data_IF_200374634438
#
_entry.id   IF_200374634438
#
_cell.length_a   1.000
_cell.length_b   1.000
_cell.length_c   1.000
_cell.angle_alpha   90.00
_cell.angle_beta   90.00
_cell.angle_gamma   90.00
#
_symmetry.space_group_name_H-M   'P 1'
#
loop_
_entity.id
_entity.type
_entity.pdbx_description
1 polymer ?
#
# COMPACT_ATOMS: atom_id res chain seq x y z
N UNK A 1 -13.69 7.41 9.34
CA UNK A 1 -13.52 6.06 10.14
C UNK A 1 -11.93 5.45 9.26
N UNK A 2 -11.33 6.22 8.94
CA UNK A 2 -9.76 6.14 8.53
C UNK A 2 -9.02 7.51 7.91
N UNK A 3 -9.62 8.50 8.95
CA UNK A 3 -8.41 9.49 8.42
C UNK A 3 -7.45 9.42 9.59
N UNK A 4 -5.88 9.77 9.60
CA UNK A 4 -4.81 9.82 10.41
C UNK A 4 -5.35 9.98 11.77
N UNK A 5 -5.82 10.57 12.65
CA UNK A 5 -6.16 11.45 13.55
C UNK A 5 -6.98 9.79 14.54
N UNK A 6 -7.89 9.23 14.03
CA UNK A 6 -8.40 8.15 13.99
C UNK A 6 -7.46 7.24 14.02
N UNK A 7 -6.88 6.64 13.26
CA UNK A 7 -5.89 5.81 13.23
C UNK A 7 -4.66 5.61 14.60
N UNK A 8 -4.42 6.86 14.96
CA UNK A 8 -3.28 7.21 15.70
C UNK A 8 -4.33 6.88 17.23
N UNK A 9 -5.48 7.81 17.33
CA UNK A 9 -6.32 7.33 18.48
C UNK A 9 -6.52 5.55 18.56
N UNK A 10 -6.67 4.76 17.16
CA UNK A 10 -7.01 3.39 17.57
C UNK A 10 -6.00 2.86 18.10
N UNK A 11 -4.76 2.74 17.37
CA UNK A 11 -3.63 2.08 17.88
C UNK A 11 -2.94 2.71 19.30
N UNK A 12 -3.00 3.81 19.75
CA UNK A 12 -2.95 4.09 21.39
C UNK A 12 -4.18 3.58 22.23
N UNK A 13 -5.71 3.20 22.07
CA UNK A 13 -6.27 2.71 22.45
C UNK A 13 -6.35 0.94 22.81
N UNK A 14 -5.92 0.30 21.58
CA UNK A 14 -5.55 -0.91 21.20
C UNK A 14 -4.53 -1.56 21.52
N UNK A 15 -3.67 -0.86 21.09
CA UNK A 15 -2.01 -1.20 21.39
C UNK A 15 -1.26 -0.80 22.90
N UNK A 16 -2.13 -0.62 23.72
CA UNK A 16 -1.19 0.02 25.28
C UNK A 16 -0.55 -0.75 25.92
N UNK A 17 -0.39 -2.37 25.51
CA UNK A 17 0.89 -2.77 25.98
C UNK A 17 2.19 -2.38 25.20
N UNK A 18 2.01 -2.48 23.98
CA UNK A 18 2.99 -2.21 22.82
C UNK A 18 3.90 -0.33 23.21
N UNK A 19 3.20 0.38 24.11
CA UNK A 19 3.83 1.60 24.21
C UNK A 19 5.15 1.85 23.64
N UNK A 20 6.09 1.04 25.01
CA UNK A 20 7.12 1.36 24.69
C UNK A 20 8.02 0.25 23.80
N UNK A 21 7.70 -0.31 22.80
CA UNK A 21 8.15 -1.00 21.48
C UNK A 21 7.91 -0.24 20.09
N UNK A 22 6.92 1.02 20.41
CA UNK A 22 6.96 1.61 18.88
C UNK A 22 7.13 3.05 18.77
N UNK A 23 7.26 3.66 18.04
CA UNK A 23 7.14 5.11 18.03
C UNK A 23 6.45 5.29 16.42
N UNK A 24 5.38 6.22 16.71
CA UNK A 24 4.80 6.73 15.33
C UNK A 24 5.59 8.06 14.52
N UNK A 25 5.57 8.00 13.41
CA UNK A 25 6.01 9.05 12.64
C UNK A 25 5.22 10.53 13.05
N UNK A 26 4.07 10.62 13.17
CA UNK A 26 3.33 11.53 13.64
C UNK A 26 3.71 12.11 15.07
N UNK A 27 4.06 10.84 16.44
CA UNK A 27 4.80 11.24 17.87
C UNK A 27 6.01 11.41 17.74
N UNK A 28 6.78 11.37 16.71
CA UNK A 28 8.29 11.46 16.69
C UNK A 28 8.22 13.05 15.74
N UNK A 29 7.46 13.48 14.99
CA UNK A 29 7.49 14.73 14.42
C UNK A 29 7.05 15.97 15.46
N UNK A 30 6.23 15.51 16.16
CA UNK A 30 5.74 15.94 17.45
C UNK A 30 6.70 16.79 18.62
N UNK A 31 7.67 15.57 18.64
CA UNK A 31 8.22 15.27 20.05
C UNK A 31 9.78 16.09 19.60
N UNK A 32 10.11 15.47 18.18
CA UNK A 32 11.40 15.34 18.07
C UNK A 32 12.07 16.14 17.13
N UNK A 33 11.09 16.87 16.51
CA UNK A 33 10.96 17.53 15.05
C UNK A 33 10.84 16.70 13.86
N UNK A 34 10.46 16.92 12.80
CA UNK A 34 10.99 16.16 11.63
C UNK A 34 12.34 15.88 11.15
N UNK A 35 13.41 16.69 11.64
CA UNK A 35 14.55 15.74 11.47
C UNK A 35 14.97 14.57 12.00
N UNK A 36 14.09 14.44 13.29
CA UNK A 36 14.13 12.98 13.82
C UNK A 36 13.67 11.39 12.81
N UNK A 37 12.64 11.76 11.78
CA UNK A 37 12.60 11.00 11.06
C UNK A 37 13.54 11.03 9.16
N UNK A 38 13.72 12.32 9.00
CA UNK A 38 14.96 12.70 8.00
C UNK A 38 15.81 12.11 8.19
N UNK A 39 16.74 11.72 9.33
CA UNK A 39 17.47 11.12 9.93
C UNK A 39 17.63 9.57 9.78
N UNK A 40 16.22 9.26 10.56
CA UNK A 40 15.47 8.11 10.82
C UNK A 40 15.53 7.13 9.13
N UNK A 41 15.02 7.57 8.62
CA UNK A 41 14.72 7.17 6.93
C UNK A 41 15.82 7.37 5.98
N UNK A 42 16.44 8.45 6.36
CA UNK A 42 17.82 8.70 5.28
C UNK A 42 17.19 10.00 4.25
N UNK A 43 16.48 10.51 4.51
CA UNK A 43 15.54 11.00 3.37
C UNK A 43 16.10 12.93 3.89
N UNK A 44 15.80 14.01 3.29
CA UNK A 44 15.95 15.14 3.16
C UNK A 44 15.25 15.66 3.91
N UNK A 45 15.07 16.87 4.74
CA UNK A 45 13.76 17.18 5.13
C UNK A 45 12.50 17.32 5.09
N UNK A 46 12.72 18.00 3.56
CA UNK A 46 11.04 18.06 2.87
C UNK A 46 10.94 16.62 2.07
N UNK A 47 11.47 15.98 1.77
CA UNK A 47 11.73 14.80 1.44
C UNK A 47 10.52 13.79 2.77
N UNK A 48 10.94 13.59 3.88
CA UNK A 48 10.52 13.43 5.27
C UNK A 48 9.21 14.34 5.82
N UNK A 49 8.89 15.65 5.34
CA UNK A 49 7.64 16.11 5.71
C UNK A 49 6.77 15.82 4.96
N UNK A 50 6.83 15.47 3.69
CA UNK A 50 6.18 14.63 2.44
C UNK A 50 6.04 13.43 2.96
N UNK A 51 6.66 12.45 3.39
CA UNK A 51 6.54 10.93 4.24
C UNK A 51 5.77 11.05 4.76
N UNK A 52 5.73 12.08 5.67
CA UNK A 52 4.80 12.39 6.81
C UNK A 52 3.63 13.33 6.80
N UNK A 53 3.50 13.62 5.60
CA UNK A 53 2.04 14.12 5.24
C UNK A 53 1.13 13.53 4.58
N UNK A 54 0.56 12.70 5.63
CA UNK A 54 -0.42 11.40 5.38
C UNK A 54 -1.63 11.80 5.97
N UNK A 55 -2.65 11.83 5.14
CA UNK A 55 -4.19 11.76 5.76
C UNK A 55 -4.80 10.36 6.13
N UNK A 56 -4.55 9.22 5.71
CA UNK A 56 -5.26 8.17 5.58
C UNK A 56 -4.14 6.59 6.33
N UNK A 57 -3.16 7.67 6.51
CA UNK A 57 -2.16 6.51 6.64
C UNK A 57 -1.26 6.86 8.09
N UNK A 58 -0.45 5.60 8.97
CA UNK A 58 0.31 5.88 10.08
C UNK A 58 1.52 5.02 9.88
N UNK A 59 2.85 5.47 9.68
CA UNK A 59 3.66 4.91 9.77
C UNK A 59 4.68 4.89 11.30
N UNK A 60 5.00 3.44 11.57
CA UNK A 60 5.50 2.92 12.95
C UNK A 60 6.86 2.66 12.66
N UNK A 61 7.75 2.71 13.58
CA UNK A 61 8.80 2.69 13.36
C UNK A 61 8.88 1.37 14.54
N UNK A 62 8.95 0.09 14.74
CA UNK A 62 9.19 -1.03 15.26
C UNK A 62 10.63 -1.25 16.19
N UNK A 63 10.45 -1.16 17.58
CA UNK A 63 11.46 -1.25 18.28
C UNK A 63 11.80 -2.13 18.97
N UNK A 64 11.46 -3.51 18.71
CA UNK A 64 10.94 -4.78 19.88
C UNK A 64 11.42 -5.85 18.98
N UNK A 65 10.92 -7.25 19.24
CA UNK A 65 11.54 -8.12 18.67
C UNK A 65 10.23 -8.76 17.25
N UNK A 66 10.55 -9.65 16.44
CA UNK A 66 9.44 -9.56 15.41
C UNK A 66 8.59 -10.42 16.16
N UNK A 67 8.30 -11.42 16.79
CA UNK A 67 7.29 -12.16 17.73
C UNK A 67 6.55 -10.47 18.18
N UNK A 68 7.16 -10.13 19.01
CA UNK A 68 6.23 -9.07 19.57
C UNK A 68 5.47 -7.90 18.14
N UNK A 69 5.98 -7.92 17.25
CA UNK A 69 5.73 -6.74 16.30
C UNK A 69 4.35 -8.23 15.63
N UNK A 70 4.47 -9.12 15.65
CA UNK A 70 3.25 -10.04 15.11
C UNK A 70 2.13 -9.98 16.05
N UNK A 71 2.45 -9.77 17.01
CA UNK A 71 1.46 -9.62 18.00
C UNK A 71 0.51 -8.37 18.02
N UNK A 72 1.44 -7.27 17.87
CA UNK A 72 0.93 -5.77 17.37
C UNK A 72 -0.20 -6.05 16.25
N UNK A 73 0.89 -6.44 15.59
CA UNK A 73 -0.17 -6.45 14.32
C UNK A 73 -1.64 -6.94 13.92
N UNK A 74 -1.25 -8.72 15.06
CA UNK A 74 -2.73 -9.08 15.24
C UNK A 74 -3.71 -8.50 16.08
N UNK A 75 -3.02 -8.01 17.05
CA UNK A 75 -3.73 -6.81 17.96
C UNK A 75 -4.94 -6.00 17.37
N UNK A 76 -4.02 -5.14 16.10
CA UNK A 76 -4.52 -4.25 15.10
C UNK A 76 -5.38 -4.41 14.84
N UNK A 77 -5.27 -5.37 13.96
CA UNK A 77 -5.96 -6.19 12.64
C UNK A 77 -7.33 -6.88 13.68
N UNK A 78 -7.35 -7.32 14.68
CA UNK A 78 -8.74 -7.73 15.14
C UNK A 78 -9.38 -6.43 15.80
N UNK A 79 -8.87 -5.37 15.64
CA UNK A 79 -9.61 -4.18 15.73
C UNK A 79 -9.60 -2.94 14.87
N UNK A 80 -9.66 -3.87 13.28
CA UNK A 80 -10.26 -3.28 12.38
C UNK A 80 -8.76 -2.11 11.45
N UNK A 81 -7.63 -2.65 12.08
CA UNK A 81 -7.03 -1.82 11.26
C UNK A 81 -5.72 -2.59 10.48
N UNK A 82 -5.66 -1.91 9.13
CA UNK A 82 -4.37 -2.94 8.44
C UNK A 82 -3.32 -2.72 8.66
N UNK A 83 -2.18 -3.83 8.95
CA UNK A 83 -0.98 -3.64 9.60
C UNK A 83 0.41 -3.95 8.20
N UNK A 84 0.80 -3.44 7.93
CA UNK A 84 1.83 -3.64 6.61
C UNK A 84 3.14 -3.57 6.71
N UNK A 85 4.25 -4.45 6.39
CA UNK A 85 5.32 -4.40 6.62
C UNK A 85 5.87 -3.44 4.90
N UNK A 86 6.18 -1.97 5.33
CA UNK A 86 7.06 -2.02 4.09
C UNK A 86 8.21 -1.44 4.43
N UNK A 87 9.74 -2.00 3.66
CA UNK A 87 11.16 -1.90 4.12
C UNK A 87 11.03 -1.95 5.67
N UNK A 88 11.88 -1.01 5.77
CA UNK A 88 12.14 -0.86 7.56
C UNK A 88 10.84 -0.62 8.73
N UNK A 89 9.55 0.20 8.15
CA UNK A 89 8.41 0.49 9.15
C UNK A 89 7.18 -0.29 8.75
N UNK A 90 6.54 -0.09 9.99
CA UNK A 90 4.84 -0.48 9.86
C UNK A 90 4.32 0.59 9.30
N UNK A 91 3.73 0.19 7.95
CA UNK A 91 2.30 0.61 7.34
C UNK A 91 1.02 0.46 8.26
N UNK A 92 0.37 1.85 8.64
CA UNK A 92 -1.13 1.45 9.59
C UNK A 92 -2.09 1.69 8.51
N UNK A 93 -3.29 1.53 8.16
CA UNK A 93 -4.37 1.71 7.74
C UNK A 93 -5.61 1.05 7.68
N UNK A 94 -6.83 1.81 7.51
CA UNK A 94 -8.03 1.39 7.52
C UNK A 94 -8.30 0.10 6.79
N UNK A 95 -9.08 -0.54 7.40
CA UNK A 95 -9.17 -2.12 6.52
C UNK A 95 -10.23 -1.81 5.13
N UNK A 96 -8.69 -0.68 4.53
CA UNK A 96 -9.20 -0.58 2.58
C UNK A 96 -7.98 -1.07 2.10
N UNK A 97 -8.17 -1.73 0.80
CA UNK A 97 -7.21 -2.31 -0.04
C UNK A 97 -7.28 -1.89 -1.39
N UNK A 98 -5.82 -2.17 -1.93
CA UNK A 98 -5.70 -1.13 -3.48
C UNK A 98 -6.79 -1.46 -4.43
N UNK A 99 -7.68 -3.09 -3.81
CA UNK A 99 -8.75 -3.60 -4.76
C UNK A 99 -9.61 -2.98 -4.32
N UNK A 100 -10.00 -2.36 -3.60
CA UNK A 100 -11.46 -1.66 -3.42
C UNK A 100 -11.40 0.04 -3.59
N UNK A 101 -10.04 0.28 -3.84
CA UNK A 101 -9.80 1.71 -4.64
C UNK A 101 -9.83 1.44 -5.59
N UNK A 102 -9.35 0.58 -6.14
CA UNK A 102 -9.89 0.47 -7.92
C UNK A 102 -10.79 0.20 -8.66
N UNK A 103 -11.94 -0.76 -7.33
CA UNK A 103 -12.91 -1.04 -8.07
C UNK A 103 -13.71 0.36 -8.00
N UNK A 104 -13.61 1.44 -6.66
CA UNK A 104 -14.30 2.60 -6.30
C UNK A 104 -14.15 3.99 -7.92
N UNK A 105 -12.66 3.55 -8.23
CA UNK A 105 -12.20 4.01 -9.42
C UNK A 105 -12.82 3.95 -10.70
N UNK A 106 -12.98 2.19 -10.76
CA UNK A 106 -13.47 2.14 -12.21
C UNK A 106 -14.91 2.08 -12.01
N UNK A 107 -15.93 1.96 -11.10
CA UNK A 107 -17.20 2.93 -11.17
C UNK A 107 -17.06 4.66 -11.40
N UNK A 108 -16.26 5.16 -10.70
CA UNK A 108 -16.46 6.67 -11.18
C UNK A 108 -16.21 7.11 -12.41
N UNK A 109 -15.33 6.21 -13.01
CA UNK A 109 -14.85 6.03 -15.04
C UNK A 109 -15.84 6.10 -15.67
N UNK A 110 -16.34 4.58 -15.12
CA UNK A 110 -17.32 4.11 -16.43
C UNK A 110 -18.60 4.17 -16.25
N UNK A 111 -18.85 4.71 -14.78
CA UNK A 111 -20.35 5.67 -15.08
C UNK A 111 -20.54 7.10 -15.50
N UNK A 112 -19.49 7.61 -16.02
CA UNK A 112 -19.60 9.06 -16.93
C UNK A 112 -20.71 8.78 -17.98
N UNK A 113 -21.62 9.24 -18.13
CA UNK A 113 -22.65 9.87 -19.26
C UNK A 113 -21.87 9.35 -21.21
N UNK A 114 -20.46 9.94 -21.03
CA UNK A 114 -19.74 10.11 -22.06
C UNK A 114 -18.71 8.81 -22.56
N UNK A 115 -18.89 7.91 -21.72
CA UNK A 115 -18.32 7.01 -21.89
C UNK A 115 -18.74 5.07 -22.18
N UNK A 116 -18.68 5.09 -23.43
CA UNK A 116 -19.55 4.01 -24.02
C UNK A 116 -18.49 2.54 -23.80
N UNK A 117 -17.43 2.76 -23.35
CA UNK A 117 -16.34 1.56 -23.17
C UNK A 117 -15.75 2.14 -22.03
N UNK A 118 -15.38 1.30 -21.19
CA UNK A 118 -14.72 1.24 -19.85
C UNK A 118 -13.76 -0.29 -19.55
N UNK A 119 -12.19 0.19 -19.69
CA UNK A 119 -11.46 -1.03 -19.34
C UNK A 119 -10.51 -0.78 -18.36
N UNK A 120 -10.21 -1.45 -17.22
CA UNK A 120 -8.87 -1.34 -16.41
C UNK A 120 -7.88 -1.88 -16.90
N UNK A 121 -6.65 -1.47 -16.62
CA UNK A 121 -5.63 -2.26 -16.42
C UNK A 121 -4.94 -2.22 -15.05
N UNK A 122 -4.73 -3.32 -14.09
CA UNK A 122 -4.18 -3.24 -12.75
C UNK A 122 -2.64 -3.47 -13.19
N UNK A 123 -1.60 -2.92 -12.74
CA UNK A 123 -0.46 -3.64 -12.76
C UNK A 123 0.17 -3.43 -11.27
N UNK A 124 1.19 -4.60 -11.36
CA UNK A 124 1.58 -4.49 -9.99
C UNK A 124 2.68 -5.86 -9.90
N UNK A 125 3.47 -5.79 -8.88
CA UNK A 125 4.64 -6.94 -8.86
C UNK A 125 4.61 -7.81 -7.36
N UNK A 126 3.87 -6.93 -6.31
CA UNK A 126 3.92 -7.83 -4.91
C UNK A 126 2.54 -7.87 -4.14
N UNK A 127 2.98 -8.27 -3.22
CA UNK A 127 1.55 -9.16 -2.90
C UNK A 127 0.10 -8.54 -2.36
N UNK A 128 0.54 -6.97 -1.65
CA UNK A 128 -0.32 -5.67 -1.26
C UNK A 128 -1.05 -5.52 -2.94
N UNK A 129 -0.77 -5.92 -4.32
CA UNK A 129 -1.17 -5.41 -5.50
C UNK A 129 -2.12 -6.59 -5.64
N UNK A 130 -2.32 -7.63 -5.28
CA UNK A 130 -2.82 -9.26 -5.44
C UNK A 130 -4.32 -8.21 -5.75
N UNK A 131 -5.17 -7.75 -4.63
CA UNK A 131 -6.21 -7.19 -4.42
C UNK A 131 -6.69 -6.59 -5.70
N UNK A 132 -5.63 -5.45 -5.85
CA UNK A 132 -5.93 -4.64 -7.50
C UNK A 132 -5.74 -5.62 -8.58
N UNK A 133 -4.77 -6.50 -8.69
CA UNK A 133 -5.05 -7.34 -10.07
C UNK A 133 -6.23 -7.85 -10.11
N UNK A 134 -6.78 -8.36 -8.95
CA UNK A 134 -7.92 -9.43 -9.02
C UNK A 134 -9.44 -8.34 -9.41
N UNK A 135 -9.28 -7.26 -9.35
CA UNK A 135 -10.19 -6.54 -8.98
C UNK A 135 -10.54 -5.49 -10.71
N UNK A 136 -9.48 -5.35 -10.97
CA UNK A 136 -9.59 -4.77 -12.39
C UNK A 136 -9.92 -5.91 -13.77
N UNK A 137 -10.62 -5.32 -14.64
CA UNK A 137 -10.62 -6.50 -15.74
C UNK A 137 -9.70 -6.99 -16.66
N UNK A 138 -8.36 -6.42 -16.39
CA UNK A 138 -7.22 -7.11 -17.21
C UNK A 138 -5.99 -6.70 -16.05
N UNK A 139 -4.80 -7.84 -15.84
CA UNK A 139 -3.94 -7.85 -15.02
C UNK A 139 -2.52 -8.19 -15.48
N UNK A 140 -1.60 -7.06 -15.47
CA UNK A 140 -0.51 -6.87 -15.36
C UNK A 140 0.39 -7.38 -14.20
N UNK A 141 0.94 -8.77 -14.28
CA UNK A 141 1.93 -8.98 -13.31
C UNK A 141 3.86 -8.46 -13.75
N UNK A 142 4.04 -7.83 -13.42
CA UNK A 142 5.53 -7.03 -13.62
C UNK A 142 6.65 -8.43 -13.06
N UNK A 143 7.42 -8.84 -14.16
CA UNK A 143 8.44 -10.10 -13.44
C UNK A 143 9.06 -9.56 -12.85
N UNK A 144 9.69 -9.65 -11.22
CA UNK A 144 10.28 -9.42 -10.32
C UNK A 144 12.48 -9.96 -10.74
N UNK A 145 13.08 -9.04 -10.62
CA UNK A 145 14.42 -9.91 -10.96
C UNK A 145 14.77 -10.77 -10.18
N UNK A 146 14.99 -10.69 -8.49
CA UNK A 146 15.03 -11.91 -7.84
C UNK A 146 14.05 -13.26 -7.13
N UNK A 147 12.98 -12.80 -7.36
CA UNK A 147 12.71 -13.67 -6.80
C UNK A 147 11.33 -14.09 -7.89
N UNK A 148 10.15 -15.01 -7.53
CA UNK A 148 9.20 -15.52 -8.43
C UNK A 148 8.32 -14.85 -8.94
N UNK A 149 7.26 -14.42 -9.79
CA UNK A 149 6.19 -13.60 -10.14
C UNK A 149 5.23 -14.12 -9.22
N UNK A 150 4.48 -13.12 -8.26
CA UNK A 150 3.25 -12.98 -7.74
C UNK A 150 2.37 -14.16 -8.82
N UNK A 151 1.19 -14.51 -7.91
CA UNK A 151 0.29 -15.67 -8.21
C UNK A 151 -1.25 -14.90 -8.19
N UNK A 152 -1.85 -14.33 -8.83
CA UNK A 152 -2.96 -14.29 -8.82
C UNK A 152 -3.79 -15.32 -8.73
N UNK A 153 -5.34 -15.20 -8.53
CA UNK A 153 -6.43 -16.77 -8.50
C UNK A 153 -6.64 -16.66 -10.24
N UNK A 154 -7.02 -15.20 -10.63
CA UNK A 154 -8.07 -15.31 -11.57
C UNK A 154 -7.21 -16.40 -12.96
N UNK A 155 -7.81 -16.49 -14.24
CA UNK A 155 -7.33 -17.67 -14.64
C UNK A 155 -7.30 -17.09 -15.81
N UNK A 156 -7.62 -15.97 -16.31
CA UNK A 156 -7.84 -15.20 -17.60
C UNK A 156 -7.88 -14.01 -17.64
N UNK A 157 -7.20 -12.93 -18.84
CA UNK A 157 -6.47 -11.61 -18.47
C UNK A 157 -5.57 -11.21 -17.57
N UNK A 158 -4.89 -12.51 -17.78
CA UNK A 158 -3.46 -12.21 -17.04
C UNK A 158 -2.47 -12.18 -17.68
N UNK A 159 -1.59 -11.40 -17.41
CA UNK A 159 -0.35 -11.01 -18.16
C UNK A 159 0.87 -10.99 -17.75
N UNK A 160 2.05 -11.64 -17.34
CA UNK A 160 3.12 -11.65 -16.90
C UNK A 160 4.51 -11.07 -17.83
N UNK A 161 4.85 -9.79 -17.61
CA UNK A 161 5.60 -9.14 -18.70
C UNK A 161 6.86 -10.06 -18.77
N UNK A 162 7.48 -10.03 -20.06
CA UNK A 162 8.92 -10.68 -20.05
C UNK A 162 10.01 -9.88 -19.70
N UNK A 163 10.04 -8.61 -19.56
CA UNK A 163 10.50 -7.50 -19.57
C UNK A 163 10.57 -7.37 -17.44
N UNK A 164 11.21 -6.69 -16.92
CA UNK A 164 11.48 -6.80 -15.16
C UNK A 164 11.22 -5.12 -15.38
N UNK A 165 10.90 -4.88 -14.31
CA UNK A 165 10.71 -2.95 -13.70
C UNK A 165 9.58 -2.49 -15.10
N UNK A 166 10.37 -1.42 -15.20
CA UNK A 166 9.85 -0.55 -16.22
C UNK A 166 9.61 -0.53 -17.29
N UNK A 167 10.70 -1.03 -17.95
CA UNK A 167 10.47 -1.68 -19.43
C UNK A 167 9.02 -3.06 -19.18
N UNK A 168 9.09 -4.16 -18.41
CA UNK A 168 7.72 -4.64 -18.78
C UNK A 168 6.60 -4.26 -18.17
N UNK A 169 6.72 -2.98 -17.79
CA UNK A 169 5.34 -1.85 -17.27
C UNK A 169 5.33 -1.17 -18.87
N UNK A 170 6.24 -1.01 -19.59
CA UNK A 170 5.88 0.19 -20.92
C UNK A 170 5.65 -1.07 -21.92
N UNK A 171 6.22 -2.24 -22.15
CA UNK A 171 5.67 -2.97 -22.81
C UNK A 171 4.47 -3.82 -22.35
N UNK A 172 3.96 -4.42 -21.82
CA UNK A 172 2.99 -4.62 -21.32
C UNK A 172 1.60 -3.46 -21.20
N UNK A 173 1.63 -2.29 -21.01
CA UNK A 173 0.89 -0.91 -21.18
C UNK A 173 0.58 -0.84 -22.57
N UNK A 174 1.27 -0.87 -23.33
CA UNK A 174 1.34 -0.44 -24.77
C UNK A 174 0.61 -1.69 -25.81
N UNK A 175 1.44 -3.02 -25.03
CA UNK A 175 0.67 -4.35 -25.76
C UNK A 175 -0.66 -3.87 -25.56
N UNK A 176 -1.55 -3.73 -24.48
CA UNK A 176 -2.57 -3.78 -23.75
C UNK A 176 -3.45 -2.25 -24.54
N UNK A 177 -2.77 -1.80 -24.86
CA UNK A 177 -3.18 -0.26 -25.61
C UNK A 177 -3.62 -0.61 -26.87
N UNK A 178 -3.03 -1.01 -27.22
CA UNK A 178 -3.27 -1.92 -28.87
C UNK A 178 -4.14 -2.90 -29.04
N UNK A 179 -4.42 -3.67 -28.43
CA UNK A 179 -5.49 -4.55 -28.24
C UNK A 179 -6.93 -3.94 -27.44
N UNK A 180 -6.79 -2.48 -26.96
CA UNK A 180 -7.70 -2.14 -26.50
C UNK A 180 -8.54 -1.06 -27.72
N UNK A 181 -8.08 -1.21 -28.70
CA UNK A 181 -8.66 0.08 -29.95
C UNK A 181 -9.78 -0.65 -30.45
#
# INVERSE_FOLDING_TARGET
RDSRDYLIDSIQNHANEFLAEFKTFNAMQKIEGIQSIAKLAGLSEEDAWNANNREFSEVVVWLSTDKRKQMFADCLTKNGLLVQQGGRFLNITGLHTKGEAVKKLISIYCDQPDIDKCDSLAIGDSNNDISMLEGADTALVIKPRKRKPIKVSRKTKVHISQEFGPKGWVSGVTEWLQNFS
#
